data_IF_255989242328
#
_entry.id   IF_255989242328
#
_cell.length_a   1.000
_cell.length_b   1.000
_cell.length_c   1.000
_cell.angle_alpha   90.00
_cell.angle_beta   90.00
_cell.angle_gamma   90.00
#
_symmetry.space_group_name_H-M   'P 1'
#
loop_
_entity.id
_entity.type
_entity.pdbx_description
1 polymer ?
#
# COMPACT_ATOMS: atom_id res chain seq x y z
N UNK A 1 19.93 -10.92 -3.57
CA UNK A 1 19.55 -11.56 -5.12
C UNK A 1 18.06 -11.74 -5.85
N UNK A 2 18.12 -11.70 -6.73
CA UNK A 2 16.36 -11.53 -7.50
C UNK A 2 16.36 -12.59 -7.69
N UNK A 3 14.77 -13.04 -7.81
CA UNK A 3 14.37 -14.44 -8.45
C UNK A 3 14.23 -14.29 -10.06
N UNK A 4 14.60 -15.40 -10.49
CA UNK A 4 14.33 -15.40 -12.00
C UNK A 4 13.56 -16.03 -12.54
N UNK A 5 12.63 -15.09 -13.22
CA UNK A 5 11.36 -15.49 -13.95
C UNK A 5 11.48 -15.48 -15.52
N UNK A 6 12.35 -15.76 -16.08
CA UNK A 6 12.13 -15.63 -17.41
C UNK A 6 11.97 -16.44 -18.17
N UNK A 7 11.92 -17.47 -17.79
CA UNK A 7 11.12 -18.99 -18.71
C UNK A 7 9.30 -18.16 -18.65
N UNK A 8 8.88 -17.44 -17.96
CA UNK A 8 7.52 -17.01 -17.97
C UNK A 8 7.33 -16.05 -19.22
N UNK A 9 6.12 -16.06 -19.52
CA UNK A 9 5.62 -15.11 -21.03
C UNK A 9 5.75 -13.47 -20.17
N UNK A 10 4.99 -12.37 -20.89
CA UNK A 10 5.03 -11.47 -20.45
C UNK A 10 3.22 -11.67 -19.48
N UNK A 11 2.80 -11.70 -20.03
CA UNK A 11 1.56 -12.31 -19.12
C UNK A 11 1.22 -12.95 -18.16
N UNK A 12 2.31 -14.00 -18.26
CA UNK A 12 2.40 -14.48 -16.85
C UNK A 12 2.80 -13.87 -15.85
N UNK A 13 3.87 -13.11 -16.12
CA UNK A 13 4.44 -12.28 -15.57
C UNK A 13 3.83 -10.82 -14.96
N UNK A 14 3.14 -10.27 -15.73
CA UNK A 14 1.95 -9.60 -15.07
C UNK A 14 1.29 -9.77 -14.71
N UNK A 15 0.75 -11.53 -14.68
CA UNK A 15 0.03 -11.84 -13.68
C UNK A 15 0.15 -11.82 -12.34
N UNK A 16 1.32 -12.35 -12.31
CA UNK A 16 2.30 -12.94 -11.12
C UNK A 16 2.87 -11.44 -10.30
N UNK A 17 2.86 -10.36 -10.94
CA UNK A 17 3.12 -9.17 -10.29
C UNK A 17 1.79 -8.93 -9.62
N UNK A 18 0.72 -8.78 -10.26
CA UNK A 18 -0.62 -8.74 -9.64
C UNK A 18 -0.99 -9.31 -8.48
N UNK A 19 -0.90 -10.41 -8.67
CA UNK A 19 -0.87 -11.38 -7.43
C UNK A 19 -0.19 -11.08 -6.30
N UNK A 20 0.94 -10.98 -6.88
CA UNK A 20 2.41 -10.74 -5.43
C UNK A 20 1.83 -9.30 -4.77
N UNK A 21 1.40 -8.13 -5.53
CA UNK A 21 1.44 -7.17 -4.80
C UNK A 21 -0.03 -7.09 -4.06
N UNK A 22 -1.20 -7.79 -4.23
CA UNK A 22 -2.86 -8.07 -3.42
C UNK A 22 -1.87 -8.77 -2.22
N UNK A 23 -1.23 -10.05 -2.44
CA UNK A 23 -0.49 -10.53 -1.46
C UNK A 23 0.20 -9.68 -0.74
N UNK A 24 0.84 -8.97 -1.02
CA UNK A 24 1.82 -7.85 -0.12
C UNK A 24 0.72 -6.56 0.53
N UNK A 25 -0.25 -6.36 -0.18
CA UNK A 25 -1.47 -5.55 0.41
C UNK A 25 -2.11 -5.90 1.59
N UNK A 26 -2.09 -7.41 1.59
CA UNK A 26 -3.16 -7.73 2.22
C UNK A 26 -1.94 -8.43 3.57
N UNK A 27 -0.99 -8.85 3.49
CA UNK A 27 0.03 -8.81 4.35
C UNK A 27 0.23 -7.82 5.28
N UNK A 28 0.54 -6.31 4.47
CA UNK A 28 0.81 -5.56 5.46
C UNK A 28 -0.37 -4.83 6.24
N UNK A 29 -1.72 -4.98 5.55
CA UNK A 29 -2.77 -4.78 5.94
C UNK A 29 -3.32 -5.49 7.02
N UNK A 30 -2.96 -6.79 7.46
CA UNK A 30 -3.15 -7.70 8.07
C UNK A 30 -2.43 -7.11 9.91
N UNK A 31 -1.16 -6.96 9.35
CA UNK A 31 -0.22 -6.65 9.87
C UNK A 31 -0.36 -5.44 11.10
N UNK A 32 -0.72 -4.33 10.10
CA UNK A 32 -1.25 -2.95 11.01
C UNK A 32 -1.98 -3.08 11.26
N UNK A 33 -3.17 -3.59 11.28
CA UNK A 33 -4.79 -3.75 11.47
C UNK A 33 -4.68 -4.80 13.30
N UNK A 34 -3.73 -5.71 13.18
CA UNK A 34 -3.05 -6.41 14.17
C UNK A 34 -3.01 -5.15 15.26
N UNK A 35 -3.11 -4.37 15.65
CA UNK A 35 -1.85 -3.48 16.36
C UNK A 35 -2.68 -2.20 16.47
N UNK A 36 -3.87 -2.52 15.82
CA UNK A 36 -4.57 -1.55 15.68
C UNK A 36 -6.36 -1.42 16.74
N UNK A 37 -6.47 -0.03 17.73
CA UNK A 37 -7.96 -0.34 18.11
C UNK A 37 -9.21 -0.28 17.13
N UNK A 38 -10.28 -1.03 17.42
CA UNK A 38 -11.51 -0.87 16.53
C UNK A 38 -11.69 0.82 16.51
N UNK A 39 -11.17 1.93 16.71
CA UNK A 39 -11.66 3.51 16.95
C UNK A 39 -10.56 3.82 15.59
N UNK A 40 -9.36 3.03 15.96
CA UNK A 40 -8.33 3.19 14.44
C UNK A 40 -8.96 2.80 13.19
N UNK A 41 -9.29 1.50 13.21
CA UNK A 41 -9.40 0.91 12.16
C UNK A 41 -10.61 1.78 11.52
N UNK A 42 -11.62 2.11 12.41
CA UNK A 42 -12.78 2.77 12.11
C UNK A 42 -12.52 3.97 11.40
N UNK A 43 -11.40 4.66 11.69
CA UNK A 43 -11.28 5.39 11.33
C UNK A 43 -10.47 5.70 10.17
N UNK A 44 -9.42 4.84 9.69
CA UNK A 44 -8.56 4.29 8.43
C UNK A 44 -10.20 3.78 7.76
N UNK A 45 -10.84 3.51 7.86
CA UNK A 45 -11.97 2.97 6.86
C UNK A 45 -12.79 4.08 6.13
N UNK A 46 -13.04 5.34 7.53
CA UNK A 46 -13.60 6.44 6.37
C UNK A 46 -13.03 6.78 5.87
N UNK A 47 -11.62 7.39 6.41
CA UNK A 47 -10.52 7.98 5.06
C UNK A 47 -10.38 7.38 3.90
N UNK A 48 -10.72 6.24 3.70
CA UNK A 48 -10.46 5.12 2.43
C UNK A 48 -11.39 4.75 1.73
N UNK A 49 -12.46 4.81 2.66
CA UNK A 49 -14.03 4.27 1.79
C UNK A 49 -15.37 4.77 2.27
N UNK A 50 -15.49 6.38 3.21
CA UNK A 50 -15.93 7.16 3.64
C UNK A 50 -16.70 8.07 2.57
N UNK A 51 -17.02 9.05 2.67
CA UNK A 51 -17.72 9.93 1.96
C UNK A 51 -16.78 11.12 2.02
N UNK A 52 -16.54 11.72 0.93
CA UNK A 52 -15.91 13.17 0.27
C UNK A 52 -16.32 14.18 1.77
N UNK A 53 -17.12 14.32 2.32
CA UNK A 53 -17.91 15.07 2.83
C UNK A 53 -17.11 14.88 4.43
N UNK A 54 -16.74 13.75 4.68
CA UNK A 54 -16.66 13.26 6.12
C UNK A 54 -15.01 13.36 6.10
N UNK A 55 -14.11 13.46 4.63
CA UNK A 55 -12.59 13.31 4.54
C UNK A 55 -12.49 14.33 4.75
N UNK A 56 -13.38 15.89 4.18
CA UNK A 56 -12.87 17.14 4.29
C UNK A 56 -12.92 17.33 5.65
N UNK A 57 -14.09 17.08 6.77
CA UNK A 57 -13.74 17.40 7.74
C UNK A 57 -12.39 16.60 8.89
N UNK A 58 -12.43 15.52 8.39
CA UNK A 58 -11.48 14.89 8.79
C UNK A 58 -9.87 15.80 8.74
N UNK A 59 -9.55 16.17 7.14
CA UNK A 59 -8.44 16.73 7.02
C UNK A 59 -8.38 18.80 7.50
N UNK A 60 -9.58 19.39 7.33
CA UNK A 60 -9.70 20.74 8.30
C UNK A 60 -9.05 20.18 10.14
N UNK A 61 -9.33 19.24 10.46
CA UNK A 61 -8.92 18.91 11.84
C UNK A 61 -7.41 18.99 11.71
N UNK A 62 -7.38 18.20 11.06
CA UNK A 62 -5.82 16.95 11.50
C UNK A 62 -4.65 17.67 10.16
N UNK A 63 -5.22 18.63 9.12
CA UNK A 63 -4.36 18.83 8.13
C UNK A 63 -4.66 20.14 7.25
N UNK A 64 -5.12 20.94 8.25
CA UNK A 64 -5.53 22.28 7.85
C UNK A 64 -4.92 22.79 6.41
N UNK A 65 -3.96 22.75 6.57
CA UNK A 65 -2.19 23.45 5.77
C UNK A 65 -1.86 22.17 4.92
N UNK A 66 -3.28 21.15 4.38
CA UNK A 66 -2.72 19.89 3.46
C UNK A 66 -2.10 20.70 1.88
N UNK A 67 -2.37 21.71 1.72
CA UNK A 67 -2.12 22.65 0.12
C UNK A 67 -0.87 23.04 0.19
N UNK A 68 0.07 23.05 1.34
CA UNK A 68 0.98 23.74 1.41
C UNK A 68 2.20 22.48 1.92
N UNK A 69 1.34 21.44 2.06
CA UNK A 69 2.54 20.15 2.93
C UNK A 69 2.96 19.64 1.26
N UNK A 70 4.14 18.96 1.35
CA UNK A 70 5.01 18.80 0.24
C UNK A 70 4.88 16.87 -0.35
N UNK A 71 4.23 16.20 0.26
CA UNK A 71 3.54 14.92 0.48
C UNK A 71 2.24 15.30 -0.90
N UNK A 72 1.70 15.97 -0.53
CA UNK A 72 0.29 16.42 -1.33
C UNK A 72 0.64 17.13 -2.27
N UNK A 73 1.57 17.90 -2.56
CA UNK A 73 2.22 18.68 -3.82
C UNK A 73 2.88 17.74 -4.55
N UNK A 74 3.77 16.45 -4.26
CA UNK A 74 4.20 15.59 -4.75
C UNK A 74 3.42 14.86 -5.58
N UNK A 75 2.04 14.45 -4.52
CA UNK A 75 1.12 13.23 -5.62
C UNK A 75 0.20 13.62 -6.48
N UNK A 76 -0.19 15.23 -6.40
CA UNK A 76 -0.55 16.23 -7.35
C UNK A 76 -0.11 16.19 -8.85
N UNK A 77 1.76 16.49 -8.58
CA UNK A 77 2.32 16.95 -9.73
C UNK A 77 2.86 15.07 -10.22
N UNK A 78 2.85 13.89 -9.44
CA UNK A 78 2.45 12.42 -9.87
C UNK A 78 1.38 12.10 -10.75
N UNK A 79 0.07 12.47 -10.52
CA UNK A 79 -0.59 12.35 -10.77
C UNK A 79 -1.68 13.46 -11.04
N UNK A 80 -1.15 14.37 -12.52
CA UNK A 80 -1.87 15.55 -12.21
C UNK A 80 -3.32 15.42 -13.09
N UNK A 81 -3.26 13.99 -13.84
CA UNK A 81 -5.46 14.09 -13.96
C UNK A 81 -5.92 13.03 -13.18
N UNK A 82 -5.57 12.81 -12.04
CA UNK A 82 -5.89 12.28 -10.83
C UNK A 82 -7.42 13.29 -10.38
N UNK A 83 -8.59 13.02 -9.80
CA UNK A 83 -9.74 13.75 -9.36
C UNK A 83 -9.34 14.14 -8.11
N UNK A 84 -9.05 15.05 -7.99
CA UNK A 84 -8.97 15.95 -6.16
C UNK A 84 -9.16 14.71 -5.17
N UNK A 85 -10.64 14.46 -5.06
CA UNK A 85 -11.02 13.24 -4.02
C UNK A 85 -10.19 12.33 -3.95
N UNK A 86 -9.90 11.58 -5.16
CA UNK A 86 -8.47 10.53 -4.96
C UNK A 86 -7.41 10.88 -4.60
N UNK A 87 -6.96 12.27 -4.94
CA UNK A 87 -5.69 12.69 -4.32
C UNK A 87 -5.83 13.08 -2.79
N UNK A 88 -7.24 13.38 -2.40
CA UNK A 88 -6.94 13.84 -1.14
C UNK A 88 -7.01 12.41 -0.09
N UNK A 89 -7.79 12.02 -0.72
CA UNK A 89 -8.03 10.04 0.33
C UNK A 89 -6.63 9.59 0.76
N UNK A 90 -5.60 9.74 -1.16
CA UNK A 90 -4.35 9.18 -0.30
C UNK A 90 -3.88 9.64 0.39
N UNK A 91 -3.62 10.77 0.20
CA UNK A 91 -2.85 12.13 0.86
C UNK A 91 -3.53 11.72 2.68
N UNK A 92 -4.57 11.81 2.33
CA UNK A 92 -5.33 11.56 4.16
C UNK A 92 -4.77 10.17 4.66
N UNK A 93 -4.92 9.03 3.51
CA UNK A 93 -4.34 7.81 4.45
C UNK A 93 -2.74 7.77 4.86
N UNK A 94 -1.97 8.13 3.82
CA UNK A 94 -0.77 8.69 4.40
C UNK A 94 -0.61 9.11 5.34
N UNK A 95 -1.19 10.04 5.56
CA UNK A 95 -0.93 10.96 6.67
C UNK A 95 -1.07 10.21 8.61
N UNK A 96 -2.69 9.72 7.94
CA UNK A 96 -2.91 8.72 9.18
C UNK A 96 -2.33 7.43 9.05
N UNK A 97 -1.25 7.22 7.73
CA UNK A 97 -1.10 6.02 8.69
C UNK A 97 0.58 6.53 9.22
N UNK A 98 1.27 7.65 8.86
CA UNK A 98 2.37 8.71 9.52
C UNK A 98 2.03 8.49 10.83
N UNK A 99 0.75 8.90 11.26
CA UNK A 99 0.31 9.29 12.64
C UNK A 99 0.34 7.70 13.62
N UNK A 100 -0.18 7.21 13.16
CA UNK A 100 -1.01 6.03 13.56
C UNK A 100 -0.09 4.70 13.68
N UNK A 101 0.06 4.05 12.52
CA UNK A 101 1.66 3.48 12.39
C UNK A 101 2.96 3.98 11.84
N UNK A 102 3.85 4.43 12.69
CA UNK A 102 5.04 5.08 12.15
C UNK A 102 5.98 4.44 11.54
N UNK A 103 5.80 2.46 12.12
CA UNK A 103 6.93 1.59 11.67
C UNK A 103 6.17 0.89 10.15
N UNK A 104 5.43 1.85 9.72
CA UNK A 104 4.46 1.10 8.64
C UNK A 104 5.60 0.98 7.51
N UNK A 105 6.84 2.10 7.08
CA UNK A 105 7.55 1.48 6.32
C UNK A 105 8.54 0.39 6.57
N UNK A 106 9.00 0.05 7.71
CA UNK A 106 9.20 -0.85 8.41
C UNK A 106 8.24 -2.72 8.08
N UNK A 107 7.37 -2.36 7.93
CA UNK A 107 6.17 -3.62 8.32
C UNK A 107 6.18 -3.85 6.50
N UNK A 108 6.06 -2.90 5.78
CA UNK A 108 6.35 -2.97 4.42
C UNK A 108 7.41 -3.55 3.77
N UNK A 109 8.71 -3.41 4.53
CA UNK A 109 9.92 -3.65 4.36
C UNK A 109 10.26 -5.24 4.17
N UNK A 110 9.64 -5.35 5.81
CA UNK A 110 9.50 -6.96 6.24
C UNK A 110 8.93 -7.99 5.32
N UNK A 111 7.29 -7.47 5.41
CA UNK A 111 6.33 -8.31 4.25
C UNK A 111 6.70 -8.34 3.23
N UNK A 112 7.17 -7.50 1.94
CA UNK A 112 7.84 -7.42 0.58
C UNK A 112 9.44 -8.49 0.94
N UNK A 113 10.00 -8.60 1.88
CA UNK A 113 11.37 -9.45 1.90
C UNK A 113 10.46 -11.04 1.76
N UNK A 114 9.73 -11.45 3.18
CA UNK A 114 9.42 -12.30 3.20
C UNK A 114 8.45 -13.27 1.90
N UNK A 115 7.95 -12.09 1.18
CA UNK A 115 7.26 -12.57 -0.39
C UNK A 115 8.66 -12.95 -1.32
N UNK A 116 9.53 -12.21 -1.17
CA UNK A 116 10.85 -12.92 -2.11
C UNK A 116 11.12 -14.06 -2.28
N UNK A 117 11.08 -14.47 -0.67
CA UNK A 117 11.93 -15.51 0.02
C UNK A 117 10.62 -16.77 -0.17
N UNK A 118 9.41 -16.22 0.07
CA UNK A 118 8.56 -17.52 -0.69
C UNK A 118 8.32 -17.65 -2.08
N UNK A 119 8.82 -16.26 -2.85
CA UNK A 119 9.00 -16.93 -4.11
C UNK A 119 9.88 -17.44 -4.46
N UNK A 120 11.27 -17.26 -4.28
CA UNK A 120 12.74 -18.29 -4.28
C UNK A 120 12.37 -19.25 -3.78
N UNK A 121 11.91 -19.73 -3.03
CA UNK A 121 11.44 -21.31 -2.89
C UNK A 121 10.38 -22.02 -3.45
N UNK A 122 9.28 -20.96 -4.29
CA UNK A 122 8.70 -21.72 -5.31
C UNK A 122 8.56 -22.10 -6.50
N UNK A 123 9.95 -20.80 -6.71
CA UNK A 123 10.97 -21.14 -7.92
C UNK A 123 11.72 -22.01 -8.20
N UNK A 124 12.67 -22.47 -7.01
CA UNK A 124 13.40 -23.04 -6.29
C UNK A 124 12.73 -25.00 -6.59
N UNK A 125 11.62 -25.08 -6.18
CA UNK A 125 10.90 -26.03 -6.49
C UNK A 125 9.67 -26.35 -8.01
N UNK A 126 9.71 -25.14 -8.60
CA UNK A 126 9.59 -25.75 -10.37
C UNK A 126 10.84 -26.01 -10.89
N UNK A 127 11.88 -25.83 -10.34
CA UNK A 127 13.14 -25.96 -11.59
C UNK A 127 13.56 -27.22 -11.28
N UNK A 128 13.37 -27.85 -9.71
CA UNK A 128 13.72 -29.35 -9.76
C UNK A 128 12.62 -29.89 -10.68
N UNK A 129 11.49 -29.68 -10.51
CA UNK A 129 10.56 -30.67 -11.14
C UNK A 129 10.06 -30.45 -12.63
N UNK A 130 11.24 -29.46 -13.35
CA UNK A 130 11.74 -29.77 -14.78
C UNK A 130 12.42 -30.85 -15.24
N UNK A 131 11.96 -31.93 -16.23
CA UNK A 131 12.83 -32.94 -16.88
C UNK A 131 14.15 -32.50 -17.46
#
# INVERSE_FOLDING_TARGET
>A
AEVRLGWLSQDERNRLAGMLYDRLEERVGSRLSSGMTDDQLDEFGMLTEGDDQELAGWLETAAPDFLEDLVFIRLREAAPEAPTSVLLREYASMRWLRQNAPDYADVVKVARDEIKEELRALAAQLATRRP
#
